data_IF_065972261334
#
_entry.id   IF_065972261334
#
_cell.length_a   1.000
_cell.length_b   1.000
_cell.length_c   1.000
_cell.angle_alpha   90.00
_cell.angle_beta   90.00
_cell.angle_gamma   90.00
#
_symmetry.space_group_name_H-M   'P 1'
#
loop_
_entity.id
_entity.type
_entity.pdbx_description
1 polymer ?
#
# COMPACT_ATOMS: atom_id res chain seq x y z
N UNK A 1 19.57 8.00 0.30
CA UNK A 1 18.86 6.09 0.76
C UNK A 1 17.31 6.31 -0.49
N UNK A 2 17.33 5.97 -0.73
CA UNK A 2 15.53 5.95 -1.16
C UNK A 2 14.74 5.51 -0.74
N UNK A 3 13.18 6.07 -0.74
CA UNK A 3 12.72 4.97 0.17
C UNK A 3 11.83 3.80 -0.24
N UNK A 4 11.58 2.80 0.16
CA UNK A 4 11.10 1.76 -0.30
C UNK A 4 9.69 1.61 -0.26
N UNK A 5 8.89 1.12 -1.44
CA UNK A 5 7.33 1.04 -1.14
C UNK A 5 6.79 -0.20 -1.43
N UNK A 6 6.06 -0.80 -0.81
CA UNK A 6 5.76 -2.04 -0.54
C UNK A 6 4.20 -1.65 -1.66
N UNK A 7 3.79 -2.63 -2.78
CA UNK A 7 3.02 -2.08 -3.73
C UNK A 7 1.92 -3.38 -3.91
N UNK A 8 0.66 -3.34 -3.31
CA UNK A 8 -0.34 -4.63 -2.90
C UNK A 8 -1.46 -4.77 -3.95
N UNK A 9 -1.81 -5.26 -5.09
CA UNK A 9 -2.82 -5.15 -6.02
C UNK A 9 -2.87 -6.55 -6.85
N UNK A 10 -4.14 -7.24 -6.76
CA UNK A 10 -3.74 -8.41 -7.76
C UNK A 10 -4.12 -8.06 -9.31
N UNK A 11 -4.29 -6.90 -9.92
CA UNK A 11 -4.30 -6.46 -11.21
C UNK A 11 -2.30 -6.46 -11.73
N UNK A 12 -2.22 -7.50 -12.49
CA UNK A 12 -0.88 -6.94 -12.69
C UNK A 12 -0.25 -5.82 -13.59
N UNK A 13 -1.28 -5.73 -14.56
CA UNK A 13 -0.87 -4.45 -15.01
C UNK A 13 -0.85 -3.19 -14.54
N UNK A 14 -1.77 -3.00 -13.14
CA UNK A 14 -1.90 -2.14 -12.22
C UNK A 14 -0.87 -1.90 -11.30
N UNK A 15 -0.04 -2.87 -10.90
CA UNK A 15 1.44 -2.81 -10.57
C UNK A 15 2.39 -2.87 -11.34
N UNK A 16 2.51 -2.93 -12.48
CA UNK A 16 3.13 -2.36 -13.45
C UNK A 16 3.54 -1.36 -13.50
N UNK A 17 2.58 -0.75 -14.02
CA UNK A 17 1.87 0.51 -14.40
C UNK A 17 2.34 1.57 -13.05
N UNK A 18 1.79 1.16 -11.72
CA UNK A 18 2.30 2.38 -10.61
C UNK A 18 3.76 2.26 -10.34
N UNK A 19 3.93 0.90 -9.99
CA UNK A 19 6.00 0.71 -9.95
C UNK A 19 6.86 1.42 -10.62
N UNK A 20 6.48 1.44 -12.38
CA UNK A 20 7.09 2.13 -13.40
C UNK A 20 7.34 3.61 -12.98
N UNK A 21 5.95 4.25 -12.47
CA UNK A 21 5.66 5.73 -11.99
C UNK A 21 6.55 5.93 -11.13
N UNK A 22 6.21 5.07 -10.06
CA UNK A 22 7.39 5.35 -8.17
C UNK A 22 8.58 5.48 -8.83
N UNK A 23 9.01 4.41 -9.89
CA UNK A 23 10.44 4.10 -9.54
C UNK A 23 11.06 5.06 -10.18
N UNK A 24 10.32 6.22 -11.19
CA UNK A 24 10.74 7.38 -12.44
C UNK A 24 10.68 7.99 -11.51
N UNK A 25 9.83 8.40 -10.34
CA UNK A 25 10.33 9.70 -9.19
C UNK A 25 11.18 9.39 -8.15
N UNK A 26 11.81 8.26 -7.93
CA UNK A 26 13.03 7.77 -7.54
C UNK A 26 12.91 6.71 -6.41
N UNK A 27 11.64 6.17 -6.10
CA UNK A 27 11.49 5.30 -4.91
C UNK A 27 12.18 3.95 -5.75
N UNK A 28 12.01 2.78 -4.47
CA UNK A 28 12.62 1.71 -4.37
C UNK A 28 11.26 1.12 -4.52
N UNK A 29 10.55 0.04 -5.47
CA UNK A 29 9.25 -0.65 -5.30
C UNK A 29 9.14 -2.13 -5.56
N UNK A 30 9.01 -2.66 -3.94
CA UNK A 30 8.33 -3.97 -4.11
C UNK A 30 6.97 -4.28 -4.29
N UNK A 31 6.63 -5.43 -5.26
CA UNK A 31 5.32 -5.70 -5.45
C UNK A 31 4.87 -7.31 -4.65
N UNK A 32 3.32 -7.43 -4.36
CA UNK A 32 2.92 -8.52 -4.30
C UNK A 32 1.30 -8.79 -4.98
N UNK A 33 1.18 -9.41 -5.61
CA UNK A 33 -0.43 -9.96 -6.05
C UNK A 33 -1.32 -9.85 -5.05
N UNK A 34 -1.50 -10.30 -4.25
CA UNK A 34 -2.30 -9.94 -2.81
C UNK A 34 -1.83 -10.60 -1.74
N UNK A 35 -2.42 -10.49 -0.65
CA UNK A 35 -2.07 -10.09 1.45
C UNK A 35 -1.14 -10.98 1.40
N UNK A 36 -1.61 -12.56 0.92
CA UNK A 36 -0.56 -13.45 1.28
C UNK A 36 0.96 -13.49 1.14
N UNK A 37 0.48 -13.05 0.17
CA UNK A 37 2.36 -12.53 -0.58
C UNK A 37 3.12 -11.46 0.12
N UNK A 38 2.15 -10.58 0.13
CA UNK A 38 2.96 -9.56 0.81
C UNK A 38 2.79 -9.56 2.31
N UNK A 39 1.97 -10.61 2.88
CA UNK A 39 2.28 -10.90 4.63
C UNK A 39 4.16 -11.77 4.47
N UNK A 40 4.09 -12.43 3.05
CA UNK A 40 5.44 -13.73 3.15
C UNK A 40 6.33 -12.83 3.69
N UNK A 41 6.03 -11.46 2.47
CA UNK A 41 7.75 -10.53 2.42
C UNK A 41 7.64 -9.84 3.98
N UNK A 42 7.10 -9.18 4.20
CA UNK A 42 7.03 -8.74 5.53
C UNK A 42 7.25 -9.48 6.58
N UNK A 43 6.94 -10.68 6.82
CA UNK A 43 7.34 -11.68 7.43
C UNK A 43 8.92 -12.37 7.41
N UNK A 44 9.28 -11.70 6.28
CA UNK A 44 10.80 -12.25 5.56
C UNK A 44 11.93 -11.10 5.69
N UNK A 45 11.28 -10.31 6.32
CA UNK A 45 12.40 -9.50 6.67
C UNK A 45 12.15 -8.28 5.99
N UNK A 46 11.01 -8.07 4.86
CA UNK A 46 10.92 -6.29 4.52
C UNK A 46 10.42 -6.12 4.91
N UNK A 47 10.75 -4.42 4.89
CA UNK A 47 10.76 -2.90 5.93
C UNK A 47 10.71 -1.72 5.05
N UNK A 48 9.03 -1.93 4.43
CA UNK A 48 8.89 -0.91 4.20
C UNK A 48 8.91 0.42 4.60
N UNK A 49 9.13 1.80 4.07
CA UNK A 49 8.61 2.68 4.29
C UNK A 49 6.89 3.06 4.35
N UNK A 50 6.91 2.94 3.17
CA UNK A 50 4.98 2.96 2.58
C UNK A 50 4.59 1.63 2.18
N UNK A 51 3.48 1.52 2.38
CA UNK A 51 2.83 0.02 2.34
C UNK A 51 1.25 0.84 1.17
N UNK A 52 1.16 0.27 -0.17
CA UNK A 52 -0.48 1.16 -1.32
C UNK A 52 -0.81 0.16 -1.26
N UNK A 53 -2.09 -0.70 -0.78
CA UNK A 53 -2.59 -1.80 -1.14
C UNK A 53 -3.67 -1.75 -1.56
N UNK A 54 -4.60 -2.58 -2.34
CA UNK A 54 -5.90 -2.69 -3.01
C UNK A 54 -6.25 -3.42 -1.96
N UNK A 55 -7.46 -3.05 -1.56
CA UNK A 55 -8.58 -3.78 -0.44
C UNK A 55 -9.72 -5.33 -0.85
N UNK A 56 -9.88 -5.14 -2.21
CA UNK A 56 -10.26 -6.16 -2.71
C UNK A 56 -9.71 -7.08 -3.36
N UNK A 57 -9.01 -8.15 -3.24
CA UNK A 57 -7.83 -9.17 -3.69
C UNK A 57 -8.08 -10.85 -3.14
N UNK A 58 -7.95 -11.72 -4.08
CA UNK A 58 -8.13 -13.16 -3.09
C UNK A 58 -7.17 -13.45 -2.14
N UNK A 59 -7.79 -14.13 -1.49
CA UNK A 59 -6.96 -14.96 -0.65
C UNK A 59 -6.80 -13.73 0.55
N UNK A 60 -6.15 -12.74 0.61
CA UNK A 60 -6.42 -11.86 2.00
C UNK A 60 -6.19 -10.48 1.54
N UNK A 61 -7.70 -10.05 1.64
CA UNK A 61 -7.60 -8.57 1.50
C UNK A 61 -6.96 -7.45 1.78
N UNK A 62 -7.03 -6.58 1.11
CA UNK A 62 -6.05 -5.31 1.93
C UNK A 62 -6.71 -5.07 3.88
N UNK A 63 -7.87 -4.97 3.93
CA UNK A 63 -8.19 -5.37 5.30
C UNK A 63 -7.27 -5.93 6.18
N UNK A 64 -7.47 -7.08 6.40
CA UNK A 64 -6.63 -8.17 6.18
C UNK A 64 -5.48 -7.85 6.94
N UNK A 65 -4.53 -7.34 5.57
CA UNK A 65 -3.20 -7.43 5.43
C UNK A 65 -3.07 -5.87 5.85
N UNK A 66 -3.63 -4.95 6.48
CA UNK A 66 -3.81 -3.78 7.32
C UNK A 66 -3.46 -4.02 8.55
N UNK A 67 -4.54 -5.17 9.05
CA UNK A 67 -4.52 -5.21 10.36
C UNK A 67 -3.32 -6.55 10.79
N UNK A 68 -2.51 -7.35 10.25
CA UNK A 68 -1.91 -8.81 10.19
C UNK A 68 -0.71 -7.87 10.09
N UNK A 69 -0.25 -6.28 9.35
CA UNK A 69 1.07 -5.62 9.46
C UNK A 69 1.29 -4.91 10.72
N UNK A 70 0.25 -4.56 10.71
CA UNK A 70 0.19 -3.18 12.21
C UNK A 70 0.89 -4.04 13.19
N UNK A 71 0.53 -5.85 13.34
CA UNK A 71 0.90 -6.04 14.73
C UNK A 71 2.04 -6.88 13.87
N UNK A 72 3.12 -7.15 13.15
CA UNK A 72 4.00 -6.97 13.61
C UNK A 72 5.33 -6.03 13.79
N UNK A 73 6.21 -6.58 14.82
CA UNK A 73 7.37 -5.68 15.39
C UNK A 73 7.86 -4.53 14.49
N UNK A 74 7.40 -3.17 14.45
CA UNK A 74 8.23 -2.09 13.95
C UNK A 74 7.40 -1.54 12.61
N UNK A 75 6.16 -2.13 12.62
CA UNK A 75 5.02 -1.56 11.54
C UNK A 75 3.69 -0.71 12.05
N UNK A 76 3.73 -0.21 13.67
CA UNK A 76 2.62 0.08 14.49
C UNK A 76 2.41 1.59 13.73
N UNK A 77 3.94 2.17 13.06
CA UNK A 77 3.72 3.70 12.35
C UNK A 77 3.79 3.73 10.91
N UNK A 78 3.74 2.74 10.33
CA UNK A 78 4.58 2.99 9.15
C UNK A 78 2.76 3.36 8.17
N UNK A 79 2.98 4.60 7.14
CA UNK A 79 1.82 4.39 6.56
C UNK A 79 1.74 3.76 5.96
N UNK A 80 0.34 3.26 5.79
CA UNK A 80 -0.44 2.86 5.00
C UNK A 80 -1.52 3.11 3.95
N UNK A 81 -1.30 2.98 2.73
CA UNK A 81 -2.27 4.18 1.71
C UNK A 81 -2.87 2.57 1.34
N UNK A 82 -4.36 2.97 1.07
CA UNK A 82 -5.03 2.55 0.08
C UNK A 82 -5.34 2.64 -1.35
N UNK A 83 -5.36 2.11 -1.96
CA UNK A 83 -5.50 2.60 -3.47
C UNK A 83 -6.41 1.18 -4.01
N UNK A 84 -7.93 2.22 -4.43
CA UNK A 84 -8.71 0.69 -4.58
C UNK A 84 -9.61 1.02 -5.39
N UNK A 85 -10.58 0.66 -6.21
CA UNK A 85 -12.10 0.92 -6.69
C UNK A 85 -13.34 1.01 -5.27
N UNK A 86 -12.93 0.33 -4.33
CA UNK A 86 -14.02 0.68 -3.08
C UNK A 86 -14.17 1.77 -2.78
N UNK A 87 -15.71 1.98 -2.73
CA UNK A 87 -15.61 4.01 -2.46
C UNK A 87 -16.82 3.34 -1.24
N UNK A 88 -17.12 2.60 -0.87
CA UNK A 88 -18.08 2.34 0.19
C UNK A 88 -17.42 2.58 1.30
N UNK A 89 -19.03 3.40 2.26
CA UNK A 89 -18.19 4.24 3.89
C UNK A 89 -17.78 2.97 4.88
N UNK A 90 -18.83 2.12 4.72
CA UNK A 90 -18.72 0.82 5.84
C UNK A 90 -16.99 0.23 5.53
N UNK A 91 -16.65 0.01 4.29
CA UNK A 91 -15.17 -0.24 3.86
C UNK A 91 -14.36 0.82 4.31
N UNK A 92 -14.27 1.75 3.91
CA UNK A 92 -13.51 2.93 4.33
C UNK A 92 -13.50 2.87 6.34
N UNK A 93 -14.75 2.69 6.71
CA UNK A 93 -14.67 2.89 7.88
C UNK A 93 -13.56 1.91 8.25
N UNK A 94 -13.95 0.21 7.87
CA UNK A 94 -13.28 -0.51 8.35
C UNK A 94 -11.47 -0.50 8.52
N UNK A 95 -10.80 0.14 7.00
CA UNK A 95 -10.01 0.42 6.75
C UNK A 95 -9.38 1.42 7.69
N UNK A 96 -9.79 1.88 8.13
CA UNK A 96 -9.68 3.34 8.93
C UNK A 96 -9.29 2.39 10.29
N UNK A 97 -10.20 2.10 10.36
CA UNK A 97 -10.24 1.04 11.96
C UNK A 97 -9.18 0.26 12.40
N UNK A 98 -8.92 -0.75 11.29
CA UNK A 98 -7.64 -1.47 10.90
C UNK A 98 -6.28 -0.78 11.23
N UNK A 99 -6.25 0.74 10.91
CA UNK A 99 -4.72 1.07 10.60
C UNK A 99 -4.53 1.97 9.53
N UNK A 100 -5.49 2.18 8.46
CA UNK A 100 -4.88 2.45 7.53
C UNK A 100 -4.62 4.37 7.43
N UNK A 101 -3.70 4.78 6.74
CA UNK A 101 -3.49 6.17 6.61
C UNK A 101 -4.12 7.24 6.28
N UNK A 102 -4.79 6.76 4.80
CA UNK A 102 -5.37 7.26 3.93
C UNK A 102 -5.83 6.34 2.98
N UNK A 103 -7.11 6.52 2.08
CA UNK A 103 -7.90 5.70 1.43
C UNK A 103 -8.13 6.43 0.13
N UNK A 104 -7.53 6.02 -1.13
CA UNK A 104 -7.59 7.19 -2.34
C UNK A 104 -8.01 5.86 -3.26
N UNK A 105 -9.60 6.51 -3.44
CA UNK A 105 -10.18 5.73 -4.98
C UNK A 105 -9.84 5.58 -6.40
N UNK A 106 -9.53 4.54 -7.16
CA UNK A 106 -9.00 4.41 -8.13
C UNK A 106 -10.14 5.01 -9.22
N UNK A 107 -9.62 5.84 -10.37
CA UNK A 107 -8.20 6.17 -10.94
C UNK A 107 -7.49 7.08 -10.14
N UNK A 108 -6.46 7.33 -9.74
CA UNK A 108 -5.67 8.33 -9.15
C UNK A 108 -4.02 9.17 -10.35
N UNK A 109 -4.13 9.68 -10.85
CA UNK A 109 -3.17 10.02 -11.45
C UNK A 109 -1.96 9.94 -10.96
N UNK A 110 -0.98 9.87 -11.49
CA UNK A 110 0.13 9.59 -11.25
C UNK A 110 1.07 11.07 -10.65
N UNK A 111 0.63 12.13 -10.68
CA UNK A 111 1.18 13.02 -9.75
C UNK A 111 0.57 13.58 -8.54
N UNK A 112 -0.83 13.08 -8.72
CA UNK A 112 -1.74 13.25 -7.20
C UNK A 112 -1.42 12.01 -6.36
N UNK A 113 -1.13 10.97 -7.04
CA UNK A 113 -0.31 9.97 -5.96
C UNK A 113 0.87 10.49 -5.13
N UNK A 114 1.64 11.00 -6.52
CA UNK A 114 3.04 11.56 -5.47
C UNK A 114 3.29 12.21 -4.77
N UNK A 115 2.36 13.23 -4.73
CA UNK A 115 1.62 14.73 -3.62
C UNK A 115 1.35 13.77 -2.32
N UNK A 116 0.11 12.78 -2.50
CA UNK A 116 0.08 12.25 -1.63
C UNK A 116 1.20 11.02 -0.56
N UNK A 117 2.00 10.30 -1.37
CA UNK A 117 3.33 9.88 -0.70
C UNK A 117 3.95 10.97 -0.21
N UNK A 118 4.33 12.41 -0.96
CA UNK A 118 5.38 13.03 -0.13
C UNK A 118 4.02 13.58 1.29
N UNK A 119 3.05 13.69 1.54
CA UNK A 119 2.77 14.26 2.72
C UNK A 119 2.58 13.10 3.76
N UNK A 120 2.59 11.88 3.27
CA UNK A 120 2.41 10.66 4.33
C UNK A 120 4.18 9.95 4.49
N UNK A 121 5.16 10.34 3.84
CA UNK A 121 6.39 9.85 3.74
C UNK A 121 7.08 11.43 3.72
N UNK A 122 7.54 11.81 4.87
CA UNK A 122 8.21 13.10 5.32
C UNK A 122 9.95 12.98 4.77
N UNK A 123 10.27 13.42 4.12
CA UNK A 123 11.43 13.17 3.34
C UNK A 123 12.04 12.69 1.70
N UNK A 124 10.59 12.00 1.42
CA UNK A 124 10.36 11.54 0.36
C UNK A 124 10.74 12.46 -0.92
#
# INVERSE_FOLDING_TARGET
MPKTILLVDDSVTMLMSVKNNLEIAGFKVETAEDGVKAMAKLSSGLKPDLIIADINMPNMGGIELIKKARALPGFRFIPILTLTTESNQGRRDEGKAAGATGWLVKPVGGVDLLKIIKQVLPGA
#
